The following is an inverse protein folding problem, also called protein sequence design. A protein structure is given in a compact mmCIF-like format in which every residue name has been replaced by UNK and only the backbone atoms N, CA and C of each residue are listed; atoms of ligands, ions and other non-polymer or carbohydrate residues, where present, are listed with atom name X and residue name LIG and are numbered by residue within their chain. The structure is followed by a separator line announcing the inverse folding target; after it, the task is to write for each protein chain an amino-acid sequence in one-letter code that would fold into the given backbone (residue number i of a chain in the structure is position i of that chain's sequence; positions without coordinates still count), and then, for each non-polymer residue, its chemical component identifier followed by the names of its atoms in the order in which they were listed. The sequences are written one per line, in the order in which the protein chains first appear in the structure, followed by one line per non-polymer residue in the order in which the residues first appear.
data_IF_123429528088
#
_entry.id   IF_123429528088
#
_cell.length_a   1.000
_cell.length_b   1.000
_cell.length_c   1.000
_cell.angle_alpha   90.00
_cell.angle_beta   90.00
_cell.angle_gamma   90.00
#
_symmetry.space_group_name_H-M   'P 1'
#
loop_
_entity.id
_entity.type
_entity.pdbx_description
1 polymer ?
#
# COMPACT_ATOMS: atom_id res chain seq x y z
N UNK A 1 14.18 -20.51 -7.39
CA UNK A 1 12.90 -21.52 -8.16
C UNK A 1 11.61 -20.57 -8.03
N UNK A 2 11.54 -19.78 -8.62
CA UNK A 2 10.27 -19.07 -8.37
C UNK A 2 8.82 -19.72 -8.37
N UNK A 3 8.55 -19.82 -7.37
CA UNK A 3 7.06 -20.73 -7.07
C UNK A 3 5.85 -19.98 -7.13
N UNK A 4 4.81 -20.17 -8.55
CA UNK A 4 3.37 -20.28 -8.04
C UNK A 4 2.87 -18.95 -8.45
N UNK A 5 3.12 -18.03 -7.91
CA UNK A 5 2.84 -16.91 -7.68
C UNK A 5 3.49 -16.20 -9.06
N UNK A 6 3.77 -16.39 -10.51
CA UNK A 6 3.81 -15.81 -11.82
C UNK A 6 2.70 -15.91 -12.25
N UNK A 7 1.78 -16.84 -12.01
CA UNK A 7 0.60 -16.95 -12.72
C UNK A 7 -0.55 -15.50 -12.46
N UNK A 8 -0.11 -14.74 -11.69
CA UNK A 8 -1.11 -13.60 -10.75
C UNK A 8 -0.53 -12.26 -11.11
N UNK A 9 0.87 -12.61 -11.56
CA UNK A 9 1.32 -10.95 -11.99
C UNK A 9 1.78 -11.05 -13.64
N UNK A 10 1.56 -12.54 -14.08
CA UNK A 10 1.89 -12.55 -15.41
C UNK A 10 0.68 -13.49 -15.73
N UNK A 11 0.49 -13.42 -17.29
CA UNK A 11 -0.79 -14.86 -17.80
C UNK A 11 -2.04 -14.15 -17.89
N UNK A 12 -2.85 -14.89 -18.42
CA UNK A 12 -4.03 -14.59 -18.84
C UNK A 12 -4.61 -14.11 -17.96
N UNK A 13 -5.11 -14.36 -16.33
CA UNK A 13 -5.98 -13.61 -15.32
C UNK A 13 -5.06 -12.21 -15.07
N UNK A 14 -4.08 -11.76 -15.26
CA UNK A 14 -3.28 -10.42 -14.83
C UNK A 14 -3.21 -10.10 -16.15
N UNK A 15 -3.60 -10.19 -17.39
CA UNK A 15 -3.89 -9.31 -18.43
C UNK A 15 -5.36 -9.34 -18.23
N UNK A 16 -6.19 -10.31 -17.61
CA UNK A 16 -7.82 -8.86 -17.16
C UNK A 16 -7.74 -8.06 -16.22
N UNK A 17 -6.96 -8.59 -15.29
CA UNK A 17 -6.97 -7.29 -14.28
C UNK A 17 -6.25 -6.58 -14.53
N UNK A 18 -5.21 -6.60 -15.97
CA UNK A 18 -4.67 -4.76 -16.45
C UNK A 18 -5.59 -4.21 -17.48
N UNK A 19 -6.55 -5.20 -18.06
CA UNK A 19 -7.44 -4.78 -19.08
C UNK A 19 -8.81 -3.94 -17.89
N UNK A 20 -8.91 -4.72 -17.00
CA UNK A 20 -10.24 -3.89 -15.92
C UNK A 20 -9.50 -2.50 -15.35
N UNK A 21 -8.07 -2.65 -14.88
CA UNK A 21 -7.41 -1.33 -14.62
C UNK A 21 -7.30 0.03 -15.78
N UNK A 22 -6.79 -0.45 -17.05
CA UNK A 22 -6.93 0.10 -17.93
C UNK A 22 -8.30 0.92 -18.23
N UNK A 23 -9.32 -0.04 -18.75
CA UNK A 23 -10.50 0.51 -18.62
C UNK A 23 -10.94 1.69 -17.48
N UNK A 24 -10.81 1.40 -15.91
CA UNK A 24 -10.89 2.50 -15.13
C UNK A 24 -10.27 3.48 -15.19
N UNK A 25 -8.65 3.36 -15.31
CA UNK A 25 -7.96 5.05 -15.72
C UNK A 25 -8.51 5.63 -16.89
N UNK A 26 -8.73 5.03 -17.88
CA UNK A 26 -9.16 5.75 -19.17
C UNK A 26 -10.47 6.24 -18.60
N UNK A 27 -11.36 5.32 -18.31
CA UNK A 27 -12.82 6.20 -17.60
C UNK A 27 -12.43 7.49 -16.65
N UNK A 28 -11.52 7.38 -15.76
CA UNK A 28 -11.44 8.40 -14.97
C UNK A 28 -10.95 9.77 -15.55
N UNK A 29 -9.83 9.24 -16.21
CA UNK A 29 -9.68 10.57 -17.22
C UNK A 29 -10.26 11.07 -18.39
N UNK A 30 -11.45 10.36 -18.77
CA UNK A 30 -12.63 10.79 -19.16
C UNK A 30 -13.28 12.02 -18.28
N UNK A 31 -13.70 11.54 -17.46
CA UNK A 31 -14.71 12.28 -16.77
C UNK A 31 -14.08 13.82 -16.03
N UNK A 32 -13.40 13.68 -16.34
CA UNK A 32 -12.08 14.90 -15.71
C UNK A 32 -11.84 16.09 -16.44
N UNK A 33 -12.51 17.28 -16.32
CA UNK A 33 -12.48 18.63 -16.92
C UNK A 33 -10.42 18.52 -16.95
N UNK A 34 -10.41 19.52 -18.43
CA UNK A 34 -9.07 19.39 -18.75
C UNK A 34 -8.29 19.91 -17.56
N UNK A 35 -8.79 20.86 -16.78
CA UNK A 35 -6.75 21.04 -15.90
C UNK A 35 -7.48 20.07 -14.26
N UNK A 36 -8.14 19.33 -14.26
CA UNK A 36 -8.24 18.17 -13.17
C UNK A 36 -7.70 17.15 -13.87
N UNK A 37 -7.79 16.94 -15.36
CA UNK A 37 -6.89 15.99 -15.62
C UNK A 37 -5.35 16.18 -16.31
N UNK A 38 -5.16 17.71 -16.18
CA UNK A 38 -3.83 17.81 -16.49
C UNK A 38 -3.26 17.83 -14.61
N UNK A 39 -3.77 17.57 -13.61
CA UNK A 39 -3.17 17.49 -12.37
C UNK A 39 -2.97 16.15 -11.80
N UNK A 40 -4.15 14.94 -12.47
CA UNK A 40 -4.68 13.58 -12.10
C UNK A 40 -3.51 12.74 -13.66
N UNK A 41 -3.03 13.77 -14.39
CA UNK A 41 -1.77 12.66 -15.36
C UNK A 41 -0.44 13.63 -15.46
N UNK A 42 0.49 12.63 -15.39
CA UNK A 42 1.72 12.80 -15.37
C UNK A 42 2.82 11.64 -16.64
N UNK A 43 3.35 12.32 -17.17
CA UNK A 43 4.53 11.77 -17.99
C UNK A 43 5.08 10.43 -17.20
N UNK A 44 4.96 9.19 -17.77
CA UNK A 44 5.38 7.74 -17.83
C UNK A 44 6.61 7.77 -17.99
N UNK A 45 7.55 8.74 -18.38
CA UNK A 45 8.88 9.32 -18.07
C UNK A 45 9.28 10.15 -16.95
N UNK A 46 8.21 10.24 -16.23
CA UNK A 46 8.98 11.30 -14.59
C UNK A 46 8.92 10.34 -13.97
N UNK A 47 10.44 9.88 -13.92
CA UNK A 47 11.04 8.84 -12.77
C UNK A 47 11.09 9.45 -11.14
N UNK A 48 11.08 10.95 -11.17
CA UNK A 48 10.90 11.12 -9.76
C UNK A 48 9.70 11.04 -9.07
N UNK A 49 8.82 11.72 -10.22
CA UNK A 49 7.06 11.45 -9.56
C UNK A 49 6.74 9.88 -9.27
N UNK A 50 7.25 8.51 -10.21
CA UNK A 50 6.61 7.37 -9.91
C UNK A 50 7.42 6.76 -8.77
N UNK A 51 8.75 7.34 -8.59
CA UNK A 51 9.42 6.60 -7.50
C UNK A 51 9.69 7.27 -5.94
N UNK A 52 8.57 8.73 -5.73
CA UNK A 52 8.09 9.62 -4.98
C UNK A 52 6.91 8.55 -4.13
N UNK A 53 7.09 8.58 -3.10
CA UNK A 53 5.92 8.11 -2.20
C UNK A 53 6.03 7.94 -0.95
N UNK A 54 4.94 8.41 -0.22
CA UNK A 54 4.85 8.54 1.04
C UNK A 54 4.06 7.98 1.92
N UNK A 55 3.90 7.52 3.39
CA UNK A 55 3.00 7.19 4.06
C UNK A 55 2.22 8.13 4.84
N UNK A 56 2.72 9.35 5.06
CA UNK A 56 2.55 10.37 5.80
C UNK A 56 2.00 11.22 5.19
N UNK A 57 1.39 12.76 6.14
CA UNK A 57 1.08 13.69 5.28
C UNK A 57 2.09 14.37 4.61
N UNK A 58 2.00 14.81 3.32
CA UNK A 58 3.01 15.49 2.27
C UNK A 58 1.89 16.27 1.17
N UNK A 59 2.40 17.32 0.84
CA UNK A 59 2.04 18.12 -0.30
C UNK A 59 2.77 16.91 -1.83
N UNK A 60 1.45 16.26 -2.62
CA UNK A 60 1.69 15.48 -3.58
C UNK A 60 1.07 15.52 -5.03
N UNK A 61 1.28 15.54 -5.94
CA UNK A 61 1.09 15.43 -7.44
C UNK A 61 0.24 14.90 -7.77
N UNK A 62 -0.72 15.02 -8.50
CA UNK A 62 -1.89 13.82 -8.45
C UNK A 62 -3.13 14.95 -8.43
N UNK A 63 -4.31 14.57 -8.66
CA UNK A 63 -5.71 15.00 -8.27
C UNK A 63 -6.41 14.59 -6.88
N UNK A 64 -6.77 15.47 -5.80
CA UNK A 64 -7.41 15.14 -4.92
C UNK A 64 -9.24 14.31 -4.54
N UNK A 65 -8.98 13.93 -4.09
CA UNK A 65 -10.73 13.81 -3.41
C UNK A 65 -11.02 15.04 -3.47
N UNK A 66 -10.89 15.79 -2.94
CA UNK A 66 -11.80 17.31 -2.57
C UNK A 66 -11.67 18.14 -3.67
N UNK A 67 -11.34 17.39 -4.55
CA UNK A 67 -11.34 18.58 -5.85
C UNK A 67 -12.09 17.55 -7.23
N UNK A 68 -12.83 16.54 -6.61
CA UNK A 68 -13.62 15.98 -7.42
C UNK A 68 -15.09 16.18 -7.13
N UNK A 69 -15.91 16.12 -8.25
CA UNK A 69 -17.44 16.21 -7.69
C UNK A 69 -17.36 14.25 -7.44
N UNK A 70 -19.19 13.70 -7.22
CA UNK A 70 -19.27 12.53 -6.98
C UNK A 70 -19.13 11.24 -8.30
N UNK A 71 -19.38 11.86 -8.91
CA UNK A 71 -19.36 11.34 -10.54
C UNK A 71 -17.93 10.69 -10.50
N UNK A 72 -16.73 11.66 -10.70
CA UNK A 72 -15.19 11.41 -10.21
C UNK A 72 -14.89 11.15 -9.03
N UNK A 73 -15.59 10.94 -8.02
CA UNK A 73 -14.66 10.11 -6.93
C UNK A 73 -15.25 8.70 -7.20
N UNK A 74 -16.31 8.32 -7.73
CA UNK A 74 -16.88 7.29 -7.82
C UNK A 74 -16.15 6.22 -9.50
N UNK A 75 -15.63 6.84 -10.21
CA UNK A 75 -14.68 6.84 -10.97
C UNK A 75 -13.00 6.43 -10.48
N UNK A 76 -12.54 7.23 -9.61
CA UNK A 76 -11.70 7.15 -8.59
C UNK A 76 -11.82 5.83 -7.92
N UNK A 77 -12.99 5.49 -7.31
CA UNK A 77 -12.67 4.23 -6.50
C UNK A 77 -13.18 3.02 -7.53
N UNK A 78 -13.97 2.92 -8.49
CA UNK A 78 -13.51 1.72 -9.81
C UNK A 78 -12.22 1.70 -9.93
N UNK A 79 -11.43 2.74 -10.07
CA UNK A 79 -9.87 2.47 -10.31
C UNK A 79 -8.93 1.94 -9.61
N UNK A 80 -9.21 1.96 -8.09
CA UNK A 80 -8.72 1.65 -6.46
C UNK A 80 -9.31 0.07 -6.17
N UNK A 81 -10.61 -0.01 -6.51
CA UNK A 81 -11.22 -1.20 -6.88
C UNK A 81 -10.78 -2.91 -8.31
N UNK A 82 -10.26 -1.72 -8.69
CA UNK A 82 -9.99 -2.52 -10.07
C UNK A 82 -8.20 -3.06 -9.98
N UNK A 83 -7.63 -2.65 -9.06
CA UNK A 83 -6.10 -2.36 -8.22
C UNK A 83 -6.13 -3.87 -7.14
N UNK A 84 -7.20 -4.10 -6.41
CA UNK A 84 -7.09 -5.04 -5.25
C UNK A 84 -7.86 -5.96 -5.43
N UNK A 85 -8.07 -6.52 -4.38
CA UNK A 85 -9.59 -7.54 -3.64
C UNK A 85 -10.17 -6.75 -3.07
N UNK A 86 -11.66 -7.38 -3.20
CA UNK A 86 -12.46 -7.03 -2.70
C UNK A 86 -12.28 -6.36 -0.95
N UNK A 87 -11.55 -7.16 -0.52
CA UNK A 87 -11.10 -7.45 0.71
C UNK A 87 -10.35 -6.18 1.14
N UNK A 88 -8.96 -6.09 0.62
CA UNK A 88 -8.27 -5.03 0.30
C UNK A 88 -9.17 -3.40 -0.45
N UNK A 89 -9.73 -3.42 -0.81
CA UNK A 89 -10.59 -2.63 -0.97
C UNK A 89 -11.54 -2.29 0.48
N UNK A 90 -12.20 -2.88 0.66
CA UNK A 90 -13.08 -2.80 2.48
C UNK A 90 -11.62 -2.36 3.34
N UNK A 91 -10.62 -3.24 3.59
CA UNK A 91 -9.77 -1.89 4.29
C UNK A 91 -9.32 -0.73 3.78
N UNK A 92 -9.30 -0.69 2.30
CA UNK A 92 -8.40 0.67 2.22
C UNK A 92 -9.66 1.67 2.26
N UNK A 93 -10.43 1.42 2.07
CA UNK A 93 -11.68 2.58 2.54
C UNK A 93 -11.95 2.65 3.98
N UNK A 94 -12.06 1.77 4.62
CA UNK A 94 -11.91 1.94 5.91
C UNK A 94 -10.94 2.54 6.72
N UNK A 95 -9.97 2.62 6.19
CA UNK A 95 -8.56 3.53 6.45
C UNK A 95 -9.12 4.99 6.38
N UNK A 96 -9.27 4.39 4.84
CA UNK A 96 -9.88 6.04 4.92
C UNK A 96 -10.50 7.09 5.55
N UNK A 97 -11.48 6.30 6.03
CA UNK A 97 -13.07 6.42 7.05
C UNK A 97 -12.08 7.13 7.97
N UNK A 98 -11.22 6.32 8.74
CA UNK A 98 -10.72 6.13 10.26
C UNK A 98 -9.96 7.64 10.55
N UNK A 99 -9.49 8.29 9.34
CA UNK A 99 -9.49 9.65 9.20
C UNK A 99 -10.13 10.92 10.01
N UNK A 100 -11.39 10.55 10.26
CA UNK A 100 -12.51 11.11 10.85
C UNK A 100 -12.40 10.77 11.82
N UNK A 101 -12.15 10.03 12.37
CA UNK A 101 -11.77 9.35 14.13
C UNK A 101 -10.50 9.69 14.92
N UNK A 102 -9.74 9.85 13.75
CA UNK A 102 -8.47 10.37 14.21
C UNK A 102 -8.48 11.80 14.32
N UNK A 103 -9.23 12.62 13.45
CA UNK A 103 -9.16 14.01 13.62
C UNK A 103 -9.99 14.04 15.04
N UNK A 104 -11.07 13.50 15.10
CA UNK A 104 -12.09 13.50 16.71
C UNK A 104 -10.80 13.49 17.77
N UNK A 105 -10.10 12.08 17.85
CA UNK A 105 -9.31 11.95 18.49
C UNK A 105 -8.11 12.68 18.93
N UNK A 106 -7.61 14.06 18.01
CA UNK A 106 -7.11 14.92 18.00
C UNK A 106 -7.97 15.89 18.68
N UNK A 107 -8.91 15.95 19.06
CA UNK A 107 -9.82 16.91 19.24
C UNK A 107 -10.19 18.13 18.53
N UNK A 108 -10.20 17.71 17.23
CA UNK A 108 -10.47 18.58 16.30
C UNK A 108 -9.98 19.69 15.63
N UNK A 109 -8.49 19.71 15.89
CA UNK A 109 -7.72 20.42 15.84
C UNK A 109 -7.24 21.01 14.32
N UNK A 110 -8.29 21.96 13.88
CA UNK A 110 -8.44 21.99 12.58
C UNK A 110 -7.40 23.10 11.73
N UNK A 111 -6.45 23.27 12.59
CA UNK A 111 -4.90 23.73 12.03
C UNK A 111 -3.97 23.40 11.10
N UNK A 112 -4.28 21.93 11.05
CA UNK A 112 -3.57 21.10 10.52
C UNK A 112 -4.35 20.68 9.26
N UNK A 113 -3.69 21.54 8.00
CA UNK A 113 -4.08 21.26 6.73
C UNK A 113 -4.31 20.07 5.57
N UNK A 114 -3.81 19.26 6.34
CA UNK A 114 -3.51 17.43 6.13
C UNK A 114 -4.47 16.78 6.19
N UNK A 115 -5.44 17.05 8.06
CA UNK A 115 -6.35 16.29 8.52
C UNK A 115 -7.92 16.35 7.91
N UNK A 116 -7.79 15.84 6.87
CA UNK A 116 -9.15 15.78 5.42
C UNK A 116 -8.88 14.51 5.03
N UNK A 117 -10.17 13.23 5.31
CA UNK A 117 -10.56 12.27 4.78
C UNK A 117 -10.00 12.11 3.48
N UNK A 118 -10.31 12.83 2.49
CA UNK A 118 -10.45 13.09 1.15
C UNK A 118 -9.30 13.70 0.74
N UNK A 119 -8.31 13.73 1.30
CA UNK A 119 -6.87 14.02 0.80
C UNK A 119 -6.11 12.81 0.19
N UNK A 120 -7.13 12.11 -0.16
CA UNK A 120 -6.51 11.07 -1.54
C UNK A 120 -6.13 11.61 -2.47
N UNK A 121 -5.58 10.86 -3.22
CA UNK A 121 -4.67 11.98 -4.43
C UNK A 121 -5.09 10.71 -5.46
N UNK A 122 -5.35 10.63 -6.74
CA UNK A 122 -5.36 9.76 -8.23
C UNK A 122 -4.30 10.08 -8.79
N UNK A 123 -3.13 9.30 -9.44
CA UNK A 123 -2.30 10.37 -10.21
C UNK A 123 -2.09 8.72 -11.24
N UNK A 124 -2.07 9.33 -12.58
CA UNK A 124 -2.31 8.08 -14.04
C UNK A 124 -0.98 8.80 -14.76
N UNK A 125 0.14 7.80 -14.98
CA UNK A 125 1.59 7.91 -15.41
C UNK A 125 0.99 7.91 -16.98
N UNK A 126 1.81 8.36 -17.79
CA UNK A 126 0.76 7.36 -19.14
C UNK A 126 -0.46 8.05 -19.51
N UNK A 127 -0.24 6.52 -20.63
CA UNK A 127 -1.94 6.23 -21.12
C UNK A 127 -1.92 5.21 -20.81
N UNK A 128 -3.55 4.52 -20.60
CA UNK A 128 -3.93 3.55 -20.05
C UNK A 128 -4.46 2.37 -21.10
N UNK A 129 -3.78 2.85 -22.44
CA UNK A 129 -4.40 2.27 -23.50
C UNK A 129 -3.79 0.80 -23.90
N UNK A 130 -2.58 0.51 -23.32
CA UNK A 130 -2.50 -0.94 -23.21
C UNK A 130 -1.31 -0.61 -24.42
N UNK A 131 -0.43 -0.49 -25.15
CA UNK A 131 0.03 -0.01 -26.33
C UNK A 131 1.44 0.02 -25.57
N UNK A 132 1.34 1.71 -24.46
CA UNK A 132 2.88 1.92 -24.17
C UNK A 132 2.76 1.76 -22.53
N UNK A 133 4.22 1.40 -21.81
CA UNK A 133 4.17 1.71 -20.19
C UNK A 133 3.22 2.27 -19.56
N UNK A 134 2.45 2.37 -18.73
CA UNK A 134 1.49 3.24 -17.89
C UNK A 134 1.80 2.88 -16.20
N UNK A 135 0.83 3.47 -15.60
CA UNK A 135 1.02 3.08 -13.98
C UNK A 135 0.04 4.30 -13.65
N UNK A 136 -0.30 3.69 -12.61
CA UNK A 136 -1.30 4.67 -11.41
C UNK A 136 -0.85 4.49 -10.14
N UNK A 137 -1.21 5.76 -9.57
CA UNK A 137 -1.15 5.77 -8.02
C UNK A 137 -2.21 6.27 -6.93
N UNK A 138 -2.23 5.74 -5.89
CA UNK A 138 -3.27 6.12 -5.06
C UNK A 138 -2.82 6.33 -3.74
N UNK A 139 -2.60 7.73 -3.19
CA UNK A 139 -1.99 7.80 -1.89
C UNK A 139 -2.65 8.97 -1.68
N UNK A 140 -2.46 8.55 0.19
CA UNK A 140 -2.88 9.64 1.24
C UNK A 140 -1.95 9.30 2.70
N UNK A 141 -2.28 9.65 3.75
CA UNK A 141 -1.54 9.85 4.73
C UNK A 141 -1.60 8.37 5.47
N UNK A 142 -2.74 7.59 5.01
CA UNK A 142 -2.41 5.97 5.48
C UNK A 142 -2.55 4.81 4.74
N UNK A 143 -2.45 5.26 3.12
CA UNK A 143 -2.73 4.33 1.90
C UNK A 143 -1.56 5.43 0.91
N UNK A 144 -0.44 3.59 0.40
CA UNK A 144 0.25 4.04 -0.95
C UNK A 144 -0.09 2.60 -1.56
N UNK A 145 -0.97 2.56 -3.06
CA UNK A 145 -0.89 1.59 -4.37
C UNK A 145 -0.41 2.75 -4.99
N UNK A 146 0.43 1.92 -5.62
CA UNK A 146 1.59 1.97 -6.89
C UNK A 146 1.30 0.49 -7.98
N UNK A 147 1.13 1.17 -8.90
CA UNK A 147 1.11 0.28 -10.14
C UNK A 147 1.97 -0.03 -11.39
N UNK A 148 2.91 -0.30 -11.60
CA UNK A 148 3.17 -0.02 -12.90
C UNK A 148 3.01 -1.03 -14.07
N UNK A 149 2.23 -0.95 -15.24
CA UNK A 149 1.71 -2.17 -16.29
C UNK A 149 3.05 -2.05 -17.30
N UNK A 150 3.36 -2.98 -17.91
CA UNK A 150 3.92 -2.79 -19.22
C UNK A 150 3.58 -4.44 -19.98
N UNK A 151 3.09 -3.78 -21.35
CA UNK A 151 2.92 -5.29 -21.78
C UNK A 151 1.48 -6.15 -21.38
N UNK A 152 0.36 -5.29 -20.78
CA UNK A 152 -0.34 -6.07 -20.43
C UNK A 152 -0.12 -6.60 -19.38
N UNK A 153 0.83 -6.73 -18.36
CA UNK A 153 1.36 -7.73 -17.31
C UNK A 153 1.43 -6.83 -16.03
N UNK A 154 1.30 -6.81 -14.82
CA UNK A 154 1.50 -6.42 -13.24
C UNK A 154 3.17 -6.23 -13.39
N UNK A 155 3.78 -5.48 -13.55
CA UNK A 155 5.36 -5.18 -13.49
C UNK A 155 5.71 -5.13 -12.02
N UNK A 156 5.07 -4.19 -11.16
CA UNK A 156 4.95 -4.14 -10.23
C UNK A 156 3.65 -3.61 -9.17
N UNK A 157 3.62 -3.95 -8.21
CA UNK A 157 2.20 -3.55 -6.81
C UNK A 157 2.79 -2.84 -6.22
N UNK A 158 4.22 -2.49 -6.18
CA UNK A 158 4.64 -1.62 -5.31
C UNK A 158 4.99 -0.14 -5.34
N UNK A 159 5.50 0.45 -4.75
CA UNK A 159 5.21 0.39 -3.17
C UNK A 159 3.88 0.29 -2.98
N UNK A 160 3.21 -0.85 -2.17
CA UNK A 160 1.61 -1.18 -1.48
C UNK A 160 1.94 -1.20 0.26
N UNK A 161 1.14 -0.08 0.36
CA UNK A 161 0.85 0.36 2.37
C UNK A 161 -0.14 0.21 2.20
N UNK A 162 -0.14 -0.04 3.87
CA UNK A 162 -1.89 -0.01 4.58
C UNK A 162 -1.26 0.32 5.88
N UNK A 163 -1.56 1.43 6.37
CA UNK A 163 -1.70 1.96 7.66
C UNK A 163 -3.11 2.12 8.46
N UNK A 164 -2.97 2.04 9.92
CA UNK A 164 -4.28 2.42 10.45
C UNK A 164 -3.87 3.35 12.07
N UNK A 165 -3.82 4.70 11.76
CA UNK A 165 -4.46 5.14 13.13
C UNK A 165 -5.68 6.17 13.39
N UNK A 166 -5.98 5.60 14.51
CA UNK A 166 -5.82 4.67 15.68
C UNK A 166 -5.78 3.28 15.01
N UNK A 167 -4.96 2.53 15.19
CA UNK A 167 -4.78 0.94 14.35
C UNK A 167 -6.38 0.15 15.24
N UNK A 168 -6.62 0.44 16.16
CA UNK A 168 -8.30 -0.24 17.03
C UNK A 168 -9.05 1.12 17.52
N UNK A 169 -10.13 1.05 16.96
CA UNK A 169 -11.27 1.78 17.75
C UNK A 169 -12.52 0.88 17.95
N UNK A 170 -13.11 1.21 19.42
CA UNK A 170 -14.28 0.63 19.70
C UNK A 170 -15.62 0.97 19.30
N UNK A 171 -15.95 -0.19 18.54
CA UNK A 171 -17.60 -0.19 18.46
C UNK A 171 -18.46 -0.02 19.63
N UNK A 172 -20.15 -0.17 18.72
CA UNK A 172 -21.09 -0.12 19.80
C UNK A 172 -21.13 -1.60 20.08
N UNK A 173 -22.10 -2.25 21.07
CA UNK A 173 -22.05 -3.41 21.63
C UNK A 173 -20.46 -4.28 21.78
N UNK A 174 -19.58 -3.46 22.40
CA UNK A 174 -18.32 -4.03 22.81
C UNK A 174 -17.40 -4.47 21.63
N UNK A 175 -18.00 -4.70 20.22
CA UNK A 175 -16.92 -4.82 19.10
C UNK A 175 -15.59 -3.55 19.12
N UNK A 176 -14.49 -3.98 18.36
CA UNK A 176 -13.20 -3.53 17.73
C UNK A 176 -13.26 -3.24 16.53
N UNK A 177 -13.26 -2.11 16.00
CA UNK A 177 -12.99 -1.87 14.10
C UNK A 177 -11.10 -2.19 14.65
N UNK A 178 -10.69 -2.74 13.55
CA UNK A 178 -9.07 -3.32 13.24
C UNK A 178 -8.76 -3.51 11.99
N UNK A 179 -8.81 -2.65 11.17
CA UNK A 179 -9.37 -2.96 9.89
C UNK A 179 -7.84 -3.49 9.47
N UNK A 180 -6.67 -3.97 9.78
CA UNK A 180 -5.33 -4.54 9.71
C UNK A 180 -5.00 -6.10 10.42
N UNK A 181 -6.17 -6.17 11.43
CA UNK A 181 -6.29 -7.31 12.47
C UNK A 181 -5.39 -8.81 11.43
N UNK A 182 -6.60 -9.22 10.77
CA UNK A 182 -6.10 -10.00 10.21
C UNK A 182 -4.67 -10.54 9.67
N UNK A 183 -4.12 -9.61 9.22
CA UNK A 183 -2.25 -9.66 8.94
C UNK A 183 -1.56 -9.03 9.81
N UNK A 184 -2.03 -8.25 11.00
CA UNK A 184 -1.28 -8.52 12.22
C UNK A 184 -1.19 -9.20 12.60
N UNK A 185 -2.39 -9.95 13.69
CA UNK A 185 -2.64 -11.28 14.33
C UNK A 185 -2.01 -12.40 13.61
N UNK A 186 -2.18 -12.87 12.23
CA UNK A 186 -1.33 -13.73 11.27
C UNK A 186 0.66 -13.63 11.86
N UNK A 187 0.72 -12.41 11.56
CA UNK A 187 2.08 -12.18 12.10
C UNK A 187 2.56 -12.30 13.29
N UNK A 188 1.56 -12.37 14.60
CA UNK A 188 2.24 -12.62 15.93
C UNK A 188 1.61 -13.70 15.76
N UNK A 189 0.99 -14.80 14.92
CA UNK A 189 0.67 -16.12 15.20
C UNK A 189 2.12 -16.68 14.75
N UNK A 190 2.62 -16.39 13.46
CA UNK A 190 3.71 -16.60 13.07
C UNK A 190 4.51 -16.82 14.55
N UNK A 191 5.10 -15.81 15.06
CA UNK A 191 6.12 -15.28 16.26
C UNK A 191 6.04 -16.24 17.12
N UNK A 192 4.71 -16.73 17.13
CA UNK A 192 4.38 -17.34 18.41
C UNK A 192 5.00 -19.02 18.14
N UNK A 193 4.52 -19.81 16.88
CA UNK A 193 4.88 -20.89 16.68
C UNK A 193 5.99 -21.18 16.18
N UNK A 194 6.90 -20.25 16.04
CA UNK A 194 9.08 -20.50 16.53
C UNK A 194 9.20 -21.11 17.25
N UNK A 195 9.89 -22.19 17.37
CA UNK A 195 10.94 -22.55 18.48
C UNK A 195 11.50 -21.66 18.77
N UNK A 196 12.06 -21.44 20.72
CA UNK A 196 12.73 -20.54 20.92
C UNK A 196 14.50 -19.92 20.55
N UNK A 197 14.76 -21.16 19.41
CA UNK A 197 16.14 -21.22 18.24
C UNK A 197 15.72 -20.49 17.41
N UNK A 198 14.51 -20.87 17.02
CA UNK A 198 13.85 -20.01 15.51
C UNK A 198 13.71 -18.22 16.11
N UNK A 199 12.91 -18.29 17.13
CA UNK A 199 12.51 -16.75 17.70
C UNK A 199 13.92 -16.02 18.10
N UNK A 200 15.11 -16.58 18.68
CA UNK A 200 16.38 -16.08 19.09
C UNK A 200 16.76 -15.39 17.68
N UNK A 201 16.34 -16.27 16.30
CA UNK A 201 17.25 -15.75 14.76
C UNK A 201 16.26 -14.82 14.50
N UNK A 202 15.01 -15.19 14.62
CA UNK A 202 13.75 -14.07 13.77
C UNK A 202 13.33 -12.59 14.58
N UNK A 203 14.12 -12.75 15.84
CA UNK A 203 13.43 -11.18 16.74
C UNK A 203 14.87 -10.51 16.08
N UNK A 204 14.59 -9.33 15.56
CA UNK A 204 15.83 -8.66 15.18
C UNK A 204 15.89 -7.55 16.96
N UNK A 205 15.42 -7.18 17.57
CA UNK A 205 15.21 -6.43 18.49
C UNK A 205 13.81 -6.30 20.17
N UNK A 206 14.24 -6.62 20.91
CA UNK A 206 13.10 -6.79 22.08
C UNK A 206 12.47 -5.29 21.95
N UNK A 207 12.32 -4.39 21.58
CA UNK A 207 12.06 -3.25 21.28
C UNK A 207 11.41 -2.64 20.08
N UNK A 208 9.94 -2.37 19.67
CA UNK A 208 9.46 -2.06 18.72
C UNK A 208 10.14 -0.94 18.38
N UNK A 209 11.01 -0.55 16.84
CA UNK A 209 11.00 0.18 16.21
C UNK A 209 9.60 1.45 16.14
N UNK A 210 10.21 2.95 16.31
CA UNK A 210 9.43 4.09 16.39
C UNK A 210 9.02 4.00 15.36
N UNK A 211 9.21 3.93 14.12
CA UNK A 211 8.72 4.01 12.63
C UNK A 211 9.29 2.79 11.79
N UNK A 212 8.75 2.69 10.67
CA UNK A 212 9.35 1.81 9.58
C UNK A 212 10.91 2.08 9.14
N UNK A 213 11.73 1.02 9.57
CA UNK A 213 12.93 1.23 9.41
C UNK A 213 13.59 1.75 7.91
N UNK A 214 12.94 1.61 6.84
CA UNK A 214 13.32 2.02 5.75
C UNK A 214 12.68 3.14 5.47
N UNK A 215 11.92 4.41 6.07
CA UNK A 215 11.13 5.20 5.96
C UNK A 215 10.58 5.06 4.36
N UNK A 216 10.62 5.91 3.66
CA UNK A 216 10.02 6.35 2.02
C UNK A 216 11.12 5.91 1.26
N UNK A 217 12.35 5.14 1.35
CA UNK A 217 12.90 4.68 0.18
C UNK A 217 12.38 3.91 -0.52
N UNK A 218 12.56 3.96 -1.97
CA UNK A 218 11.60 3.65 -3.11
C UNK A 218 12.51 1.90 -3.97
N UNK A 219 13.91 2.09 -3.31
CA UNK A 219 14.48 0.72 -3.59
C UNK A 219 15.23 0.95 -2.07
N UNK A 220 16.35 -0.68 -1.78
CA UNK A 220 17.03 -0.71 -0.93
C UNK A 220 18.70 -1.16 -1.65
N UNK A 221 19.42 -0.30 -1.96
CA UNK A 221 20.97 -0.18 -2.29
C UNK A 221 21.76 -0.59 -1.39
N UNK A 222 22.42 -1.36 -2.14
CA UNK A 222 23.95 -2.27 -1.58
C UNK A 222 24.54 -0.89 -0.82
N UNK A 223 24.60 -0.80 0.40
CA UNK A 223 25.27 0.18 1.88
C UNK A 223 24.46 0.87 2.29
N UNK A 224 23.02 0.89 1.73
CA UNK A 224 21.89 1.40 2.08
C UNK A 224 21.97 1.11 3.69
N UNK A 225 21.79 1.84 4.52
CA UNK A 225 21.87 1.81 6.46
C UNK A 225 20.09 2.34 6.16
N UNK A 226 19.45 1.53 7.00
CA UNK A 226 18.10 1.87 7.29
C UNK A 226 18.32 3.21 8.23
N UNK A 227 17.12 3.92 8.86
CA UNK A 227 17.20 4.93 9.57
C UNK A 227 17.46 4.14 10.68
N UNK A 228 18.37 4.90 12.09
CA UNK A 228 18.97 4.51 13.27
C UNK A 228 17.55 4.11 14.22
N UNK A 229 17.22 2.94 14.40
CA UNK A 229 16.27 2.00 15.45
C UNK A 229 17.09 1.71 16.13
N UNK A 230 16.27 2.14 17.45
CA UNK A 230 17.28 1.90 19.47
C UNK A 230 17.04 0.10 19.19
N UNK A 231 17.96 -0.34 19.44
CA UNK A 231 18.19 -1.68 19.77
C UNK A 231 18.52 -2.29 18.36
N UNK A 232 18.66 -1.71 17.29
CA UNK A 232 19.38 -2.36 16.20
C UNK A 232 20.72 -1.72 15.69
N UNK A 233 21.65 -2.59 16.46
CA UNK A 233 22.78 -1.93 16.30
C UNK A 233 23.90 -2.79 15.45
N UNK A 234 23.66 -3.63 14.28
CA UNK A 234 24.26 -4.14 13.35
C UNK A 234 23.14 -4.14 12.14
N UNK A 235 22.85 -3.65 11.57
CA UNK A 235 21.89 -3.46 10.47
C UNK A 235 22.14 -4.69 9.33
N UNK A 236 23.31 -5.08 8.83
CA UNK A 236 23.97 -5.75 8.14
C UNK A 236 23.30 -7.30 8.72
N UNK A 237 23.60 -7.54 9.56
CA UNK A 237 22.92 -8.56 10.06
C UNK A 237 21.49 -8.92 10.19
N UNK A 238 20.80 -8.36 10.55
CA UNK A 238 19.59 -7.95 10.61
C UNK A 238 18.94 -8.32 9.10
N UNK A 239 19.68 -7.45 7.82
CA UNK A 239 19.64 -8.16 6.26
C UNK A 239 19.87 -9.82 6.68
N UNK A 240 20.59 -10.32 7.11
CA UNK A 240 20.89 -11.63 6.89
C UNK A 240 19.80 -12.52 7.40
N UNK A 241 18.92 -11.80 8.13
CA UNK A 241 18.09 -12.25 9.28
C UNK A 241 16.75 -12.51 8.34
N UNK A 242 16.41 -11.45 7.96
CA UNK A 242 15.44 -11.74 6.74
C UNK A 242 15.15 -12.68 5.75
N UNK A 243 16.51 -13.85 5.16
CA UNK A 243 16.56 -14.71 4.29
C UNK A 243 15.97 -15.94 5.41
N UNK A 244 16.27 -15.84 6.49
CA UNK A 244 15.75 -16.61 7.58
C UNK A 244 14.45 -16.80 7.66
N UNK A 245 13.70 -16.18 7.92
CA UNK A 245 12.52 -15.60 7.92
C UNK A 245 11.75 -16.22 6.40
N UNK A 246 12.13 -15.71 5.50
CA UNK A 246 11.65 -16.62 4.39
C UNK A 246 11.91 -17.73 4.04
N UNK A 247 12.57 -18.46 4.92
CA UNK A 247 12.81 -20.02 4.79
C UNK A 247 11.83 -20.76 5.42
N UNK A 248 12.26 -20.11 7.26
CA UNK A 248 11.09 -20.86 8.16
C UNK A 248 9.50 -20.42 7.86
N UNK A 249 9.13 -19.02 6.90
CA UNK A 249 7.85 -18.88 6.15
C UNK A 249 7.70 -20.44 5.26
N UNK A 250 8.64 -20.39 3.99
CA UNK A 250 8.28 -21.40 3.64
C UNK A 250 8.36 -23.29 3.96
N UNK A 251 9.25 -23.69 4.92
CA UNK A 251 8.79 -24.37 6.19
C UNK A 251 7.57 -24.77 6.71
N UNK A 252 6.73 -23.46 7.58
CA UNK A 252 5.91 -23.55 7.77
C UNK A 252 4.76 -24.02 6.70
N UNK A 253 4.88 -24.56 5.85
CA UNK A 253 3.71 -24.70 4.88
C UNK A 253 2.16 -24.08 4.36
N UNK A 254 2.85 -22.36 4.50
CA UNK A 254 1.64 -21.36 4.62
C UNK A 254 0.69 -21.70 3.76
N UNK A 255 -0.59 -21.98 4.19
CA UNK A 255 -1.98 -22.49 3.53
C UNK A 255 -2.19 -21.06 2.78
N UNK A 256 -3.09 -21.28 1.99
CA UNK A 256 -3.67 -20.82 0.58
C UNK A 256 -4.80 -19.68 0.97
N UNK A 257 -5.11 -19.85 3.06
CA UNK A 257 -6.46 -19.25 3.10
C UNK A 257 -5.47 -17.94 4.23
N UNK A 258 -4.09 -18.41 4.54
CA UNK A 258 -3.28 -17.57 5.02
C UNK A 258 -2.69 -16.37 4.00
N UNK A 259 -2.32 -17.04 3.06
CA UNK A 259 -1.72 -15.87 2.13
C UNK A 259 -2.97 -14.69 1.38
N UNK A 260 -4.00 -15.06 1.28
CA UNK A 260 -5.25 -14.76 1.29
C UNK A 260 -6.23 -13.83 2.09
N UNK A 261 -5.41 -14.25 3.42
CA UNK A 261 -5.80 -12.82 4.42
C UNK A 261 -4.80 -11.63 4.82
N UNK A 262 -3.89 -11.76 4.07
CA UNK A 262 -2.54 -11.03 3.36
C UNK A 262 -2.38 -9.87 1.81
N UNK A 263 -3.70 -10.41 1.03
CA UNK A 263 -3.93 -10.04 -0.67
C UNK A 263 -5.30 -9.04 -0.65
#
# INVERSE_FOLDING_TARGET
MFTENSEKLVGAAAQQTVQRMGEAAANFLAGLSTDQRAKARLDFADQVERTTWHYTPTPRQGLPFTEMDRQQQRLAQRLIMAGLSREGYNVATTIMGIETLLDAKEGFRSDLWWRDSRLYYVTVFGEPDGQKPWGWRFEGHHISLNFTIVGGQIVSPTPTFFGSNPASSPLMGGQTLRPLAGIEDLARQLMHELSAEQQATALLTTKAPPDIVTLNRPAVVAGSLPAKTPGIDDTLAVASQFRTMERLIQERDITSAELEAVR
#
